data_IF_201626357328
#
_entry.id   IF_201626357328
#
_cell.length_a   1.000
_cell.length_b   1.000
_cell.length_c   1.000
_cell.angle_alpha   90.00
_cell.angle_beta   90.00
_cell.angle_gamma   90.00
#
_symmetry.space_group_name_H-M   'P 1'
#
loop_
_entity.id
_entity.type
_entity.pdbx_description
1 polymer ?
#
# COMPACT_ATOMS: atom_id res chain seq x y z
N UNK A 1 10.13 34.01 23.15
CA UNK A 1 11.53 33.11 23.79
C UNK A 1 10.86 31.68 24.71
N UNK A 2 10.78 30.73 24.58
CA UNK A 2 10.47 30.22 25.49
C UNK A 2 11.78 28.71 24.77
N UNK A 3 12.75 27.82 25.78
CA UNK A 3 13.77 27.11 25.87
C UNK A 3 13.06 25.76 25.40
N UNK A 4 13.27 25.37 24.42
CA UNK A 4 13.15 23.47 24.25
C UNK A 4 14.21 22.94 24.78
N UNK A 5 14.12 22.28 26.59
CA UNK A 5 15.08 20.90 26.47
C UNK A 5 15.20 19.81 25.66
N UNK A 6 16.18 19.39 25.21
CA UNK A 6 16.22 18.57 24.42
C UNK A 6 16.23 17.20 25.48
N UNK A 7 15.19 16.34 24.25
CA UNK A 7 15.27 14.69 24.83
C UNK A 7 16.36 14.17 24.20
N UNK A 8 17.43 13.95 24.67
CA UNK A 8 18.27 12.83 24.33
C UNK A 8 17.64 11.37 24.03
N UNK A 9 17.50 10.83 22.82
CA UNK A 9 16.86 9.52 22.70
C UNK A 9 18.40 9.08 22.62
N UNK A 10 18.01 7.85 23.61
CA UNK A 10 19.22 6.70 23.52
C UNK A 10 18.69 5.43 22.52
N UNK A 11 20.05 5.87 21.56
CA UNK A 11 20.18 4.52 20.64
C UNK A 11 20.88 3.34 21.58
N UNK A 12 19.72 1.77 21.19
CA UNK A 12 20.14 0.47 21.56
C UNK A 12 21.08 0.11 20.42
N UNK A 13 22.35 0.39 20.69
CA UNK A 13 23.43 0.09 19.94
C UNK A 13 23.82 -1.18 20.33
N UNK A 14 23.50 -2.33 19.26
CA UNK A 14 23.50 -3.84 19.64
C UNK A 14 25.16 -3.82 18.41
N UNK A 15 26.50 -3.83 19.84
CA UNK A 15 27.62 -4.25 19.07
C UNK A 15 27.83 -5.22 18.80
N UNK A 16 27.72 -5.96 17.12
CA UNK A 16 28.37 -7.15 17.09
C UNK A 16 29.67 -6.87 17.04
N UNK A 17 30.68 -7.87 17.20
CA UNK A 17 32.08 -7.31 17.41
C UNK A 17 32.82 -7.48 16.06
N UNK A 18 33.55 -7.09 15.58
CA UNK A 18 34.89 -7.12 15.22
C UNK A 18 35.52 -8.72 14.69
N UNK A 19 34.78 -9.68 13.86
CA UNK A 19 35.59 -10.61 13.76
C UNK A 19 36.86 -10.05 12.55
N UNK A 20 37.91 -10.86 12.58
CA UNK A 20 39.26 -10.72 11.27
C UNK A 20 38.47 -11.31 10.49
N UNK A 21 38.99 -10.80 9.25
CA UNK A 21 39.20 -11.46 7.69
C UNK A 21 39.69 -12.68 8.09
N UNK A 22 39.45 -13.84 7.51
CA UNK A 22 40.06 -14.98 7.14
C UNK A 22 41.30 -14.53 6.08
N UNK A 23 42.82 -15.05 6.34
CA UNK A 23 43.36 -14.67 5.01
C UNK A 23 43.26 -15.29 3.52
N UNK A 24 43.51 -14.51 2.62
CA UNK A 24 43.60 -14.33 1.08
C UNK A 24 44.59 -16.13 1.21
N UNK A 25 43.78 -16.77 0.49
CA UNK A 25 44.32 -18.35 -0.26
C UNK A 25 44.72 -18.05 -1.73
N UNK A 26 46.27 -17.78 -1.13
CA UNK A 26 47.29 -17.67 -2.03
C UNK A 26 47.38 -18.92 -2.86
N UNK A 27 47.04 -19.37 -4.12
CA UNK A 27 47.96 -20.36 -4.91
C UNK A 27 49.18 -20.37 -4.85
N UNK A 28 49.83 -21.78 -4.55
CA UNK A 28 50.95 -21.94 -4.23
C UNK A 28 51.88 -21.81 -6.02
N UNK A 29 52.65 -20.74 -6.17
CA UNK A 29 53.33 -20.63 -7.59
C UNK A 29 53.94 -21.99 -8.20
N UNK A 30 53.80 -22.50 -9.30
CA UNK A 30 54.68 -23.58 -10.21
C UNK A 30 54.00 -25.36 -9.88
N UNK A 31 52.42 -25.16 -10.48
CA UNK A 31 51.86 -27.01 -11.02
C UNK A 31 51.06 -26.15 -11.64
N UNK A 32 51.16 -26.65 -13.34
CA UNK A 32 50.15 -26.43 -14.52
C UNK A 32 48.85 -26.99 -14.05
N UNK A 33 47.70 -26.83 -14.14
CA UNK A 33 46.59 -27.46 -14.35
C UNK A 33 45.59 -26.60 -13.43
N UNK A 34 44.40 -25.84 -14.56
CA UNK A 34 43.42 -25.58 -13.13
C UNK A 34 42.70 -25.49 -14.81
N UNK A 35 42.11 -26.37 -15.23
CA UNK A 35 41.05 -26.40 -16.62
C UNK A 35 39.88 -27.42 -15.74
N UNK A 36 39.12 -26.82 -15.90
CA UNK A 36 37.87 -27.77 -15.07
C UNK A 36 36.34 -26.99 -15.18
N UNK A 37 35.60 -26.56 -15.57
CA UNK A 37 34.06 -26.48 -15.56
C UNK A 37 33.16 -27.19 -14.26
N UNK A 38 32.78 -26.24 -13.48
CA UNK A 38 31.83 -26.60 -12.74
C UNK A 38 31.28 -25.62 -12.01
N UNK A 39 30.18 -24.44 -12.63
CA UNK A 39 29.57 -23.21 -11.99
C UNK A 39 28.22 -23.42 -11.30
N UNK A 40 28.28 -24.71 -10.47
CA UNK A 40 26.87 -25.57 -9.84
C UNK A 40 27.04 -25.37 -8.42
N UNK A 41 28.31 -25.07 -7.76
CA UNK A 41 28.53 -25.56 -6.43
C UNK A 41 28.43 -24.07 -5.23
N UNK A 42 28.15 -23.16 -5.36
CA UNK A 42 27.90 -22.28 -4.71
C UNK A 42 26.66 -21.82 -4.38
N UNK A 43 26.02 -22.68 -4.31
CA UNK A 43 24.14 -22.93 -3.53
C UNK A 43 24.38 -23.54 -2.45
N UNK A 44 25.18 -23.89 -1.70
CA UNK A 44 24.59 -24.68 -0.59
C UNK A 44 26.00 -24.72 0.79
N UNK A 45 25.93 -23.90 1.39
CA UNK A 45 25.66 -23.70 2.99
C UNK A 45 25.91 -22.25 3.80
N UNK A 46 24.15 -22.16 4.03
CA UNK A 46 23.67 -21.70 5.11
C UNK A 46 22.40 -22.25 5.94
N UNK A 47 22.56 -23.37 6.46
CA UNK A 47 22.00 -23.65 7.46
C UNK A 47 21.64 -22.63 8.59
N UNK A 48 20.65 -21.75 8.64
CA UNK A 48 20.22 -21.05 9.83
C UNK A 48 19.28 -21.96 10.48
N UNK A 49 19.14 -22.40 12.07
CA UNK A 49 18.78 -23.73 12.30
C UNK A 49 17.34 -22.96 12.51
N UNK A 50 16.01 -23.23 12.22
CA UNK A 50 14.77 -22.83 12.01
C UNK A 50 13.99 -23.34 13.17
N UNK A 51 14.57 -23.94 13.69
CA UNK A 51 13.14 -24.80 14.80
C UNK A 51 12.96 -24.79 15.84
N UNK A 52 13.11 -23.28 16.34
CA UNK A 52 12.88 -22.86 17.41
C UNK A 52 12.12 -21.14 17.10
N UNK A 53 10.87 -21.29 17.60
CA UNK A 53 10.43 -19.80 17.61
C UNK A 53 9.43 -19.57 16.50
N UNK A 54 8.37 -20.68 15.91
CA UNK A 54 7.52 -19.86 15.35
C UNK A 54 6.69 -21.00 15.12
N UNK A 55 6.56 -21.96 16.34
CA UNK A 55 5.28 -22.78 15.94
C UNK A 55 4.47 -22.92 16.82
N UNK A 56 4.41 -21.79 18.39
CA UNK A 56 3.37 -21.56 18.96
C UNK A 56 2.43 -20.58 18.85
N UNK A 57 2.59 -19.69 18.09
CA UNK A 57 1.65 -18.77 17.37
C UNK A 57 0.61 -19.06 16.34
N UNK A 58 0.51 -19.60 16.02
CA UNK A 58 -0.43 -20.22 14.82
C UNK A 58 -1.04 -21.33 15.05
N UNK A 59 -1.47 -21.98 16.42
CA UNK A 59 -2.46 -23.13 16.35
C UNK A 59 -3.75 -21.92 17.42
N UNK A 60 -3.86 -20.50 17.42
CA UNK A 60 -4.83 -20.16 17.99
C UNK A 60 -6.08 -19.68 17.02
N UNK A 61 -5.30 -19.74 15.86
CA UNK A 61 -6.36 -18.73 14.52
C UNK A 61 -7.17 -19.95 14.75
N UNK A 62 -7.11 -20.95 14.50
CA UNK A 62 -8.33 -21.83 13.93
C UNK A 62 -9.65 -22.43 14.82
N UNK A 63 -10.04 -21.87 15.79
CA UNK A 63 -11.31 -21.33 15.93
C UNK A 63 -12.27 -21.17 14.98
N UNK A 64 -12.82 -22.70 13.94
CA UNK A 64 -13.94 -21.99 13.77
C UNK A 64 -15.08 -20.87 13.93
N UNK A 65 -14.63 -20.29 12.91
CA UNK A 65 -15.93 -18.98 13.14
C UNK A 65 -17.02 -19.06 12.44
N UNK A 66 -17.82 -18.97 13.62
CA UNK A 66 -19.39 -19.32 13.41
C UNK A 66 -20.22 -17.95 12.72
N UNK A 67 -19.15 -17.51 11.59
CA UNK A 67 -19.31 -16.16 10.54
C UNK A 67 -20.47 -16.68 8.88
N UNK A 68 -21.14 -17.93 9.55
CA UNK A 68 -22.21 -18.11 8.49
C UNK A 68 -23.79 -17.51 9.21
N UNK A 69 -23.53 -17.13 10.26
CA UNK A 69 -25.07 -16.82 11.11
C UNK A 69 -25.14 -15.35 10.54
N UNK A 70 -25.74 -14.53 9.85
CA UNK A 70 -25.73 -13.12 9.44
C UNK A 70 -26.86 -12.25 9.98
N UNK A 71 -28.11 -13.41 10.23
CA UNK A 71 -29.23 -12.38 11.17
C UNK A 71 -28.64 -12.69 13.13
N UNK A 72 -28.33 -13.30 13.71
CA UNK A 72 -28.23 -14.08 14.69
C UNK A 72 -29.21 -15.27 15.08
N UNK A 73 -29.73 -15.76 14.22
CA UNK A 73 -31.10 -16.66 14.64
C UNK A 73 -30.51 -17.98 14.95
N UNK A 74 -29.28 -18.68 14.78
CA UNK A 74 -28.69 -19.62 15.39
C UNK A 74 -28.53 -20.55 14.40
N UNK A 75 -29.14 -20.23 12.99
CA UNK A 75 -28.89 -21.16 11.98
C UNK A 75 -27.96 -20.15 10.91
N UNK A 76 -27.01 -20.98 10.27
CA UNK A 76 -25.96 -20.67 9.32
C UNK A 76 -26.62 -20.40 8.13
N UNK A 77 -27.22 -19.27 6.98
CA UNK A 77 -27.22 -18.59 6.15
C UNK A 77 -26.12 -18.72 4.89
N UNK A 78 -25.26 -18.20 5.35
CA UNK A 78 -24.49 -18.91 4.26
C UNK A 78 -23.84 -20.09 3.88
N UNK A 79 -24.34 -21.22 4.54
CA UNK A 79 -24.30 -22.91 4.38
C UNK A 79 -22.64 -22.94 4.28
N UNK A 80 -22.41 -24.50 4.46
CA UNK A 80 -21.09 -24.91 4.21
C UNK A 80 -20.38 -24.83 2.46
N UNK A 81 -19.50 -24.63 2.78
CA UNK A 81 -18.52 -24.50 1.14
C UNK A 81 -18.96 -25.65 0.44
N UNK A 82 -19.51 -25.79 -0.43
CA UNK A 82 -19.41 -27.39 -1.48
C UNK A 82 -18.52 -27.04 -2.42
N UNK A 83 -17.42 -27.87 -2.38
CA UNK A 83 -16.86 -28.06 -3.60
C UNK A 83 -17.08 -28.93 -4.91
N UNK A 84 -18.04 -29.15 -4.50
CA UNK A 84 -18.43 -30.70 -5.35
C UNK A 84 -19.72 -30.88 -5.76
N UNK A 85 -20.58 -29.69 -5.88
CA UNK A 85 -21.88 -29.14 -6.78
C UNK A 85 -22.13 -29.19 -8.11
N UNK A 86 -21.45 -30.02 -9.18
CA UNK A 86 -20.82 -30.29 -10.02
C UNK A 86 -22.14 -30.26 -11.64
N UNK A 87 -23.00 -29.64 -11.65
CA UNK A 87 -23.56 -28.92 -12.24
C UNK A 87 -23.27 -27.28 -12.57
N UNK A 88 -22.62 -27.37 -13.21
CA UNK A 88 -22.00 -26.15 -13.93
C UNK A 88 -21.46 -24.91 -13.14
N UNK A 89 -19.83 -25.45 -13.46
CA UNK A 89 -18.56 -24.89 -14.05
C UNK A 89 -18.54 -23.58 -13.35
N UNK A 90 -18.73 -23.14 -12.10
CA UNK A 90 -18.99 -21.38 -11.98
C UNK A 90 -18.95 -21.91 -10.00
N UNK A 91 -17.80 -21.60 -9.52
CA UNK A 91 -17.84 -21.01 -8.32
C UNK A 91 -17.88 -21.31 -7.14
N UNK A 92 -17.39 -22.01 -5.95
CA UNK A 92 -17.73 -22.37 -4.66
C UNK A 92 -18.85 -21.07 -4.58
N UNK A 93 -20.42 -21.43 -3.87
CA UNK A 93 -20.86 -20.10 -3.50
C UNK A 93 -21.85 -20.35 -2.26
N UNK A 94 -22.45 -19.58 -1.36
CA UNK A 94 -22.93 -19.34 -0.30
C UNK A 94 -24.60 -20.01 -1.03
N UNK A 95 -25.11 -20.77 0.04
CA UNK A 95 -26.06 -21.60 -0.39
C UNK A 95 -27.33 -20.57 -0.09
N UNK A 96 -27.12 -19.14 0.51
CA UNK A 96 -28.32 -17.91 0.66
C UNK A 96 -28.30 -17.10 0.37
N UNK A 97 -27.69 -16.89 -1.06
CA UNK A 97 -27.97 -15.34 -1.97
C UNK A 97 -28.26 -14.23 -1.23
N UNK A 98 -29.39 -14.37 -0.64
CA UNK A 98 -30.43 -13.31 -0.67
C UNK A 98 -29.99 -12.70 0.88
N UNK A 99 -29.41 -13.69 1.97
CA UNK A 99 -28.90 -13.11 3.02
C UNK A 99 -27.43 -12.61 3.01
N UNK A 100 -26.71 -13.46 2.00
CA UNK A 100 -25.15 -12.33 2.31
C UNK A 100 -25.43 -12.27 1.28
N UNK A 101 -25.68 -10.75 1.72
CA UNK A 101 -25.14 -9.63 0.51
C UNK A 101 -24.10 -9.87 -0.54
N UNK A 102 -24.19 -9.76 -1.80
CA UNK A 102 -23.19 -10.51 -2.72
C UNK A 102 -21.45 -9.46 -3.17
N UNK A 103 -20.79 -9.93 -2.29
CA UNK A 103 -19.62 -9.67 -3.11
C UNK A 103 -19.09 -10.74 -3.30
N UNK A 104 -18.05 -11.53 -4.01
CA UNK A 104 -17.84 -12.53 -4.70
C UNK A 104 -16.53 -11.75 -5.32
N UNK A 105 -15.52 -12.28 -4.68
CA UNK A 105 -14.42 -11.79 -4.96
C UNK A 105 -13.40 -12.98 -5.53
N UNK A 106 -13.66 -12.94 -6.76
CA UNK A 106 -12.58 -14.46 -7.52
C UNK A 106 -11.02 -13.93 -6.90
N UNK A 107 -10.57 -15.21 -6.55
CA UNK A 107 -9.29 -15.48 -5.60
C UNK A 107 -8.92 -14.89 -4.58
N UNK A 108 -9.73 -14.54 -3.93
CA UNK A 108 -9.89 -14.61 -2.37
C UNK A 108 -10.40 -15.45 -1.71
N UNK A 109 -11.03 -16.41 -2.40
CA UNK A 109 -11.80 -17.53 -1.88
C UNK A 109 -10.67 -18.97 -2.21
N UNK A 110 -9.68 -19.12 -1.63
CA UNK A 110 -8.76 -20.35 -1.77
C UNK A 110 -8.95 -20.98 -0.17
N UNK A 111 -9.53 -20.13 0.67
CA UNK A 111 -9.68 -20.20 1.79
C UNK A 111 -11.81 -20.72 2.06
N UNK A 112 -12.05 -21.66 1.98
CA UNK A 112 -13.43 -22.13 1.91
C UNK A 112 -14.57 -21.43 3.03
N UNK A 113 -13.72 -20.94 4.53
CA UNK A 113 -14.59 -20.49 5.07
C UNK A 113 -14.88 -19.03 5.21
N UNK A 114 -13.96 -18.05 4.54
CA UNK A 114 -13.97 -16.71 3.78
C UNK A 114 -14.94 -15.94 3.16
N UNK A 115 -15.31 -16.91 2.39
CA UNK A 115 -16.42 -16.75 0.92
C UNK A 115 -17.55 -15.88 1.52
N UNK A 116 -18.27 -16.07 2.37
CA UNK A 116 -19.25 -15.85 2.58
C UNK A 116 -19.58 -15.16 4.64
N UNK A 117 -18.92 -14.15 4.52
CA UNK A 117 -18.52 -13.32 6.02
C UNK A 117 -19.89 -12.47 5.70
N UNK A 118 -21.19 -12.67 6.77
CA UNK A 118 -22.03 -11.52 7.06
C UNK A 118 -21.86 -10.33 7.37
N UNK A 119 -21.62 -9.55 6.97
CA UNK A 119 -21.32 -8.15 7.11
C UNK A 119 -22.28 -7.16 7.97
N UNK A 120 -22.19 -6.77 8.77
CA UNK A 120 -23.32 -6.66 9.74
C UNK A 120 -23.62 -5.09 8.98
N UNK A 121 -24.60 -4.66 8.61
CA UNK A 121 -25.78 -3.34 8.29
C UNK A 121 -24.49 -2.29 8.79
N UNK A 122 -24.41 -1.30 7.57
CA UNK A 122 -23.92 0.14 8.65
C UNK A 122 -24.99 0.85 8.72
N UNK A 123 -24.77 1.20 10.07
CA UNK A 123 -25.52 2.22 10.41
C UNK A 123 -26.26 3.37 9.31
N UNK A 124 -27.26 3.15 9.34
CA UNK A 124 -27.86 4.43 8.36
C UNK A 124 -27.51 6.13 8.98
N UNK A 125 -27.22 6.72 7.17
CA UNK A 125 -26.51 8.01 7.83
C UNK A 125 -25.21 7.40 6.72
N UNK A 126 -24.54 6.96 6.53
CA UNK A 126 -23.54 6.40 5.90
C UNK A 126 -23.59 6.63 4.24
N UNK A 127 -22.68 7.68 3.45
CA UNK A 127 -23.19 8.51 1.96
C UNK A 127 -22.60 7.60 1.23
N UNK A 128 -23.42 6.24 1.16
CA UNK A 128 -23.53 5.62 -0.15
C UNK A 128 -24.65 5.71 -0.92
N UNK A 129 -25.22 6.62 -1.42
CA UNK A 129 -26.56 7.11 -1.96
C UNK A 129 -26.71 8.44 -2.33
N UNK A 130 -26.03 9.39 -1.98
CA UNK A 130 -25.88 10.74 -2.13
C UNK A 130 -25.55 11.30 -3.67
N UNK A 131 -26.33 12.41 -4.50
CA UNK A 131 -25.90 12.45 -5.58
C UNK A 131 -24.13 13.19 -6.22
N UNK A 132 -23.33 12.50 -6.63
CA UNK A 132 -22.21 12.91 -6.67
C UNK A 132 -21.08 12.42 -5.81
N UNK A 133 -21.47 11.34 -5.20
CA UNK A 133 -20.60 11.10 -3.85
C UNK A 133 -20.36 9.65 -4.34
N UNK A 134 -19.96 8.80 -5.69
CA UNK A 134 -19.53 7.84 -6.14
C UNK A 134 -18.99 6.88 -4.70
N UNK A 135 -19.58 6.08 -4.33
CA UNK A 135 -19.06 5.13 -3.61
C UNK A 135 -19.05 3.95 -3.89
N UNK A 136 -17.93 3.37 -4.07
CA UNK A 136 -17.50 2.22 -4.67
C UNK A 136 -17.16 1.17 -3.42
N UNK A 137 -17.57 0.99 -3.05
CA UNK A 137 -18.04 0.44 -1.33
C UNK A 137 -17.21 0.66 0.01
N UNK A 138 -17.84 -0.78 1.19
CA UNK A 138 -16.60 -0.11 2.34
C UNK A 138 -15.43 -0.30 2.11
N UNK A 139 -14.48 0.50 3.12
CA UNK A 139 -13.40 0.10 3.35
C UNK A 139 -12.61 -0.78 4.10
N UNK A 140 -11.97 -1.67 3.39
CA UNK A 140 -10.90 -2.45 4.38
C UNK A 140 -9.68 -2.65 4.32
N UNK A 141 -8.54 -2.76 5.21
CA UNK A 141 -7.21 -3.00 4.66
C UNK A 141 -6.26 -3.80 4.02
N UNK A 142 -4.92 -3.91 3.70
CA UNK A 142 -4.59 -5.17 3.45
C UNK A 142 -5.12 -6.78 3.80
N UNK A 143 -4.79 -6.47 5.04
CA UNK A 143 -4.94 -7.92 6.13
C UNK A 143 -6.11 -8.64 6.12
N UNK A 144 -7.33 -7.58 5.76
CA UNK A 144 -8.68 -7.29 5.55
C UNK A 144 -9.45 -8.08 7.18
N UNK A 145 -8.24 -7.46 8.27
CA UNK A 145 -8.60 -7.54 9.73
C UNK A 145 -9.55 -6.09 10.55
N UNK A 146 -9.36 -4.86 9.48
CA UNK A 146 -10.10 -4.04 9.75
C UNK A 146 -11.06 -3.94 8.30
N UNK A 147 -12.36 -3.83 8.99
CA UNK A 147 -13.41 -3.68 7.77
C UNK A 147 -14.20 -2.67 8.79
N UNK A 148 -14.72 -1.31 7.44
CA UNK A 148 -15.32 -0.30 8.37
C UNK A 148 -16.84 0.10 7.17
N UNK A 149 -17.18 1.00 7.82
CA UNK A 149 -18.58 1.29 7.09
C UNK A 149 -17.89 2.86 6.65
N UNK A 150 -16.53 3.34 6.50
CA UNK A 150 -16.56 4.06 5.77
C UNK A 150 -16.30 4.21 4.02
N UNK A 151 -17.36 4.79 4.11
CA UNK A 151 -17.62 4.94 2.50
C UNK A 151 -16.12 5.48 1.51
N UNK A 152 -16.22 4.22 0.29
CA UNK A 152 -14.80 4.69 -0.56
C UNK A 152 -15.18 5.25 -1.68
N UNK A 153 -14.53 6.23 -1.67
CA UNK A 153 -14.94 7.01 -3.01
C UNK A 153 -13.37 7.26 -4.28
N UNK A 154 -13.84 7.52 -5.43
CA UNK A 154 -12.48 7.75 -6.33
C UNK A 154 -12.77 8.95 -7.13
N UNK A 155 -12.69 10.12 -6.82
CA UNK A 155 -13.32 11.55 -7.85
C UNK A 155 -12.10 11.40 -9.02
N UNK A 156 -12.78 11.85 -10.62
CA UNK A 156 -12.12 11.83 -11.51
C UNK A 156 -11.29 12.94 -11.38
N UNK A 157 -10.92 14.06 -10.64
CA UNK A 157 -10.44 15.30 -11.09
C UNK A 157 -10.37 15.98 -10.21
N UNK A 158 -9.65 16.86 -9.84
CA UNK A 158 -9.52 18.21 -8.95
C UNK A 158 -11.00 18.69 -8.40
N UNK A 159 -11.89 19.13 -9.61
CA UNK A 159 -13.30 19.63 -9.30
C UNK A 159 -14.21 18.71 -7.82
N UNK A 160 -14.30 17.86 -8.60
CA UNK A 160 -14.97 16.02 -8.10
C UNK A 160 -14.23 16.17 -6.48
N UNK A 161 -12.86 16.62 -6.81
CA UNK A 161 -12.22 16.23 -5.19
C UNK A 161 -12.45 17.24 -4.62
N UNK A 162 -12.74 18.62 -4.87
CA UNK A 162 -12.92 19.39 -4.28
C UNK A 162 -14.56 19.62 -3.52
N UNK A 163 -15.15 19.29 -4.73
CA UNK A 163 -16.55 19.11 -4.31
C UNK A 163 -16.65 17.79 -3.11
N UNK A 164 -15.73 16.71 -3.21
CA UNK A 164 -16.23 16.21 -1.89
C UNK A 164 -16.07 16.22 -0.59
N UNK A 165 -14.69 16.87 -0.98
CA UNK A 165 -14.07 17.66 0.50
C UNK A 165 -15.14 18.50 0.70
N UNK A 166 -15.67 20.17 0.16
CA UNK A 166 -16.88 20.54 0.86
C UNK A 166 -18.12 19.90 0.95
N UNK A 167 -18.41 18.78 0.40
CA UNK A 167 -19.67 17.88 1.07
C UNK A 167 -19.22 17.15 2.61
N UNK A 168 -18.17 16.32 2.52
CA UNK A 168 -17.36 15.96 4.21
C UNK A 168 -17.33 17.09 4.87
N UNK A 169 -16.56 18.06 4.86
CA UNK A 169 -17.00 18.57 5.65
C UNK A 169 -18.59 19.75 5.92
N UNK A 170 -19.20 19.67 5.06
CA UNK A 170 -20.61 20.13 5.42
C UNK A 170 -21.28 19.04 6.30
N UNK A 171 -21.03 17.67 6.01
CA UNK A 171 -21.86 16.02 6.59
C UNK A 171 -20.84 15.89 8.10
N UNK A 172 -19.23 16.75 8.37
CA UNK A 172 -19.06 16.26 9.49
C UNK A 172 -17.92 15.10 8.63
N UNK A 173 -17.86 14.57 7.90
CA UNK A 173 -17.04 13.86 7.47
C UNK A 173 -15.57 13.51 8.15
N UNK A 174 -14.40 13.12 8.70
CA UNK A 174 -13.37 12.92 8.24
C UNK A 174 -12.61 12.50 7.07
N UNK A 175 -11.73 13.42 6.15
CA UNK A 175 -11.39 12.31 4.65
C UNK A 175 -9.94 11.83 5.29
N UNK A 176 -10.04 10.84 4.55
CA UNK A 176 -8.41 9.77 4.67
C UNK A 176 -8.21 9.68 3.13
N UNK A 177 -6.89 9.86 2.98
CA UNK A 177 -6.85 9.17 1.36
C UNK A 177 -6.46 8.17 1.85
N UNK A 178 -6.46 6.86 1.02
CA UNK A 178 -6.12 5.04 0.56
C UNK A 178 -5.70 5.74 -0.57
N UNK A 179 -4.56 4.45 -0.79
CA UNK A 179 -4.16 4.10 -1.76
C UNK A 179 -4.43 2.86 -1.85
N UNK A 180 -3.62 1.52 -2.28
CA UNK A 180 -4.10 0.56 -2.99
C UNK A 180 -4.41 -0.51 -1.68
N UNK A 181 -4.71 0.30 -0.02
CA UNK A 181 -5.08 0.12 0.80
C UNK A 181 -4.04 -1.38 1.72
N UNK A 182 -3.07 -1.14 1.32
CA UNK A 182 -1.91 -2.09 1.79
C UNK A 182 -1.48 -1.92 2.89
N UNK A 183 -1.27 -0.74 3.27
CA UNK A 183 -1.19 -0.48 5.09
C UNK A 183 -1.75 -1.23 5.97
N UNK A 184 -1.14 -2.13 7.20
CA UNK A 184 -1.54 -2.56 8.10
C UNK A 184 -2.11 -1.75 9.10
N UNK A 185 -3.23 -2.03 9.83
CA UNK A 185 -3.71 -1.66 10.60
C UNK A 185 -4.51 -0.15 10.90
N UNK A 186 -5.04 0.76 11.67
CA UNK A 186 -5.96 2.10 11.50
C UNK A 186 -5.12 2.95 11.05
N UNK A 187 -3.96 2.96 10.19
CA UNK A 187 -3.48 3.83 9.36
C UNK A 187 -5.12 5.30 8.50
N UNK A 188 -5.23 4.53 7.47
CA UNK A 188 -6.86 4.88 7.01
C UNK A 188 -7.38 5.31 7.75
N UNK A 189 -8.45 4.19 8.58
CA UNK A 189 -9.34 4.38 9.74
C UNK A 189 -9.50 2.77 10.41
N UNK A 190 -9.71 3.48 11.41
CA UNK A 190 -10.35 1.60 12.05
C UNK A 190 -11.99 1.96 11.94
N UNK A 191 -12.65 0.69 12.71
CA UNK A 191 -13.81 0.41 12.94
C UNK A 191 -14.04 0.86 13.92
N UNK A 192 -13.78 1.66 15.01
CA UNK A 192 -14.40 2.76 16.54
C UNK A 192 -14.32 4.33 15.52
N UNK A 193 -13.49 4.71 14.53
CA UNK A 193 -13.59 5.87 14.06
C UNK A 193 -14.83 6.29 13.35
N UNK A 194 -16.42 6.75 13.90
CA UNK A 194 -17.41 7.10 13.09
C UNK A 194 -16.95 7.90 11.96
N UNK A 195 -17.63 8.07 11.11
CA UNK A 195 -17.49 9.37 10.11
C UNK A 195 -16.39 9.62 9.47
N UNK A 196 -15.49 8.29 9.41
CA UNK A 196 -14.83 8.81 8.23
C UNK A 196 -15.54 8.58 6.55
N UNK A 197 -14.96 9.38 5.71
CA UNK A 197 -14.77 9.48 4.43
C UNK A 197 -13.15 8.97 3.79
N UNK A 198 -13.26 7.88 2.91
CA UNK A 198 -12.04 7.34 2.14
C UNK A 198 -11.94 7.83 0.84
N UNK A 199 -11.04 8.15 0.27
CA UNK A 199 -11.00 8.75 -0.63
C UNK A 199 -9.47 8.29 -1.41
N UNK A 200 -9.78 7.72 -2.40
CA UNK A 200 -8.39 7.30 -3.30
C UNK A 200 -8.65 7.55 -5.24
N UNK A 201 -7.28 7.96 -5.45
CA UNK A 201 -7.14 8.69 -6.62
C UNK A 201 -6.76 7.34 -7.38
N UNK A 202 -7.16 6.18 -7.42
CA UNK A 202 -7.32 5.37 -8.67
C UNK A 202 -8.21 5.24 -9.93
N UNK A 203 -8.92 6.45 -10.33
CA UNK A 203 -9.85 6.73 -11.20
C UNK A 203 -9.56 8.72 -11.61
N UNK A 204 -8.47 9.01 -10.59
CA UNK A 204 -8.09 10.52 -10.83
C UNK A 204 -7.38 11.00 -12.11
N UNK A 205 -7.67 11.54 -12.73
CA UNK A 205 -6.43 12.09 -13.73
C UNK A 205 -6.28 13.81 -13.38
N UNK A 206 -4.55 13.26 -13.18
CA UNK A 206 -4.38 15.14 -12.53
C UNK A 206 -4.60 15.62 -14.22
N UNK A 207 -4.30 17.16 -14.07
CA UNK A 207 -4.04 17.77 -15.08
C UNK A 207 -2.77 17.92 -15.72
N UNK A 208 -2.78 18.20 -17.44
CA UNK A 208 -1.37 18.95 -18.19
C UNK A 208 -0.14 17.84 -17.57
N UNK A 209 0.72 18.53 -17.71
CA UNK A 209 2.12 17.67 -17.07
C UNK A 209 2.00 16.92 -15.80
N UNK A 210 0.91 17.75 -15.23
CA UNK A 210 0.95 16.29 -13.46
C UNK A 210 0.03 15.19 -14.34
N UNK A 211 -0.32 15.08 -15.09
CA UNK A 211 -0.65 13.44 -15.38
C UNK A 211 0.89 12.85 -15.75
N UNK A 212 1.55 12.82 -16.56
CA UNK A 212 3.05 12.21 -16.85
C UNK A 212 3.49 13.12 -17.85
N UNK A 213 4.50 13.55 -17.28
CA UNK A 213 5.61 14.78 -17.63
C UNK A 213 6.99 13.98 -17.54
N UNK A 214 7.92 13.41 -18.87
CA UNK A 214 9.26 13.14 -18.24
C UNK A 214 10.37 14.31 -18.86
N UNK A 215 10.91 14.75 -18.13
CA UNK A 215 12.10 16.02 -18.29
C UNK A 215 13.63 14.93 -18.25
N UNK A 216 14.32 15.12 -19.42
CA UNK A 216 15.56 14.76 -20.16
C UNK A 216 16.56 15.92 -19.62
N UNK A 217 17.41 15.80 -18.88
CA UNK A 217 18.06 17.31 -18.96
C UNK A 217 19.87 16.58 -19.52
N UNK A 218 20.68 17.36 -19.97
CA UNK A 218 22.15 16.85 -20.55
C UNK A 218 22.54 16.73 -19.27
N UNK A 219 23.29 15.55 -19.87
CA UNK A 219 24.38 14.46 -18.74
C UNK A 219 23.88 13.47 -17.88
N UNK A 220 22.53 13.33 -18.58
CA UNK A 220 21.56 11.72 -17.96
C UNK A 220 20.67 12.11 -16.42
N UNK A 221 20.80 13.34 -16.25
CA UNK A 221 20.25 13.57 -15.24
C UNK A 221 18.51 13.61 -15.79
N UNK A 222 17.65 12.66 -15.02
CA UNK A 222 16.18 12.96 -15.89
C UNK A 222 15.23 13.22 -13.97
N UNK A 223 14.12 13.62 -14.39
CA UNK A 223 13.25 13.93 -13.66
C UNK A 223 12.02 13.55 -14.30
N UNK A 224 10.52 12.82 -13.37
CA UNK A 224 9.12 12.57 -14.26
C UNK A 224 8.08 13.08 -13.43
N UNK A 225 7.38 14.20 -13.76
CA UNK A 225 6.55 14.96 -13.45
C UNK A 225 5.19 13.29 -13.50
N UNK A 226 4.62 13.29 -12.81
CA UNK A 226 3.26 12.08 -12.19
C UNK A 226 2.15 12.15 -11.48
N UNK A 227 0.92 11.30 -12.11
CA UNK A 227 -0.53 11.56 -11.23
C UNK A 227 -0.31 10.65 -10.00
N UNK A 228 -0.32 11.40 -8.63
CA UNK A 228 -0.19 10.21 -7.56
C UNK A 228 -1.28 9.30 -7.30
N UNK A 229 -2.13 9.29 -8.17
CA UNK A 229 -3.50 8.52 -8.67
C UNK A 229 -2.69 6.72 -9.19
N UNK A 230 -1.89 6.74 -9.74
CA UNK A 230 -0.64 6.34 -10.48
C UNK A 230 -0.30 4.67 -9.98
N UNK A 231 -0.01 3.65 -10.33
CA UNK A 231 0.47 2.58 -9.79
C UNK A 231 1.88 2.56 -9.80
N UNK A 232 2.65 2.17 -8.80
CA UNK A 232 4.36 1.43 -9.24
C UNK A 232 4.64 1.01 -10.61
N UNK A 233 3.54 0.43 -10.82
CA UNK A 233 3.51 -0.20 -12.45
C UNK A 233 3.47 0.64 -13.95
N UNK A 234 2.62 1.47 -13.25
CA UNK A 234 1.91 1.95 -14.09
C UNK A 234 3.53 3.36 -14.76
N UNK A 235 3.81 3.78 -13.60
CA UNK A 235 5.07 4.54 -14.11
C UNK A 235 6.50 4.27 -14.42
N UNK A 236 6.71 2.64 -14.26
CA UNK A 236 7.66 1.70 -14.32
C UNK A 236 7.68 1.40 -16.09
N UNK A 237 6.10 0.80 -16.62
CA UNK A 237 6.32 0.68 -17.88
C UNK A 237 6.14 1.78 -18.12
N UNK A 238 6.25 3.09 -18.06
CA UNK A 238 6.38 4.54 -18.89
C UNK A 238 8.07 4.72 -18.91
N UNK A 239 8.67 4.71 -17.85
CA UNK A 239 9.99 4.91 -17.76
C UNK A 239 10.98 3.90 -18.43
N UNK A 240 10.89 2.68 -17.99
CA UNK A 240 11.81 1.79 -18.07
C UNK A 240 12.11 1.75 -19.50
N UNK A 241 11.60 1.59 -20.84
CA UNK A 241 11.56 1.59 -21.92
C UNK A 241 12.39 2.97 -22.50
N UNK A 242 12.93 3.64 -21.46
CA UNK A 242 13.11 4.97 -22.18
C UNK A 242 15.16 4.75 -21.26
N UNK A 243 15.43 3.50 -20.64
CA UNK A 243 15.99 3.15 -19.87
C UNK A 243 16.24 4.07 -18.41
N UNK A 244 15.45 4.76 -17.44
CA UNK A 244 15.41 5.18 -16.57
C UNK A 244 14.73 4.34 -15.72
N UNK A 245 14.81 4.61 -14.43
CA UNK A 245 14.20 3.58 -13.10
C UNK A 245 14.20 4.73 -12.00
N UNK A 246 13.30 4.65 -10.54
CA UNK A 246 13.17 5.26 -9.54
C UNK A 246 14.76 4.99 -8.86
N UNK A 247 15.50 5.75 -7.96
CA UNK A 247 16.43 5.29 -7.09
C UNK A 247 15.95 4.31 -6.49
N UNK A 248 14.67 4.04 -5.85
CA UNK A 248 14.98 2.85 -4.95
C UNK A 248 12.51 2.75 -5.25
N UNK A 249 12.96 1.33 -5.19
CA UNK A 249 11.67 0.61 -5.63
C UNK A 249 10.91 -0.73 -4.38
N UNK A 250 9.86 -0.46 -3.96
CA UNK A 250 9.54 -1.39 -3.25
C UNK A 250 8.73 -2.82 -4.10
N UNK A 251 8.34 -3.68 -3.45
CA UNK A 251 8.12 -5.09 -3.66
C UNK A 251 6.88 -5.24 -4.44
N UNK A 252 5.91 -4.35 -4.24
CA UNK A 252 4.49 -4.00 -5.03
C UNK A 252 4.41 -3.08 -5.89
N UNK A 253 4.28 -3.62 -7.12
CA UNK A 253 3.79 -2.97 -8.38
C UNK A 253 2.49 -2.05 -8.74
N UNK A 254 1.32 -2.69 -7.31
CA UNK A 254 0.64 -1.85 -7.31
C UNK A 254 0.31 -0.93 -6.35
N UNK A 255 1.31 -0.49 -5.65
CA UNK A 255 1.21 0.28 -4.54
C UNK A 255 0.72 2.45 -5.39
N UNK A 256 -0.02 2.87 -5.06
CA UNK A 256 -0.09 4.25 -5.36
C UNK A 256 0.88 5.00 -5.16
N UNK A 257 1.55 5.67 -6.10
CA UNK A 257 2.64 6.52 -5.78
C UNK A 257 2.43 7.86 -4.84
N UNK A 258 0.97 8.05 -4.63
CA UNK A 258 0.73 9.55 -3.42
C UNK A 258 0.96 8.60 -1.87
N UNK A 259 0.30 7.16 -1.79
CA UNK A 259 0.93 6.14 -0.84
C UNK A 259 1.88 6.11 -0.40
N UNK A 260 2.64 5.50 -1.05
CA UNK A 260 4.09 5.29 -0.99
C UNK A 260 5.15 6.83 -0.77
N UNK A 261 4.65 8.05 -0.86
CA UNK A 261 5.36 9.17 -0.62
C UNK A 261 4.72 9.45 0.52
N UNK A 262 3.57 9.63 1.25
CA UNK A 262 2.90 9.26 2.17
C UNK A 262 3.38 8.60 3.41
N UNK A 263 3.89 7.90 3.48
CA UNK A 263 4.20 6.75 4.54
C UNK A 263 5.87 6.61 3.91
N UNK A 264 6.53 5.98 4.92
CA UNK A 264 7.70 5.50 5.15
C UNK A 264 8.10 4.37 4.31
N UNK A 265 8.15 4.28 2.91
CA UNK A 265 8.19 2.89 1.86
C UNK A 265 9.41 3.17 1.85
N UNK A 266 10.10 1.76 1.38
CA UNK A 266 11.49 1.79 1.66
C UNK A 266 11.57 0.31 -0.07
N UNK A 267 12.74 0.57 -0.24
CA UNK A 267 12.57 -0.57 -1.96
C UNK A 267 14.06 -1.78 -1.29
N UNK A 268 13.89 -2.62 -2.39
CA UNK A 268 15.17 -3.40 -2.47
C UNK A 268 16.44 -3.00 -2.03
N UNK A 269 16.89 -1.98 -2.62
CA UNK A 269 18.22 -1.50 -3.03
C UNK A 269 19.19 -0.60 -2.10
N UNK A 270 19.64 -1.56 -1.37
CA UNK A 270 20.35 -1.58 -0.08
C UNK A 270 21.07 -0.11 0.93
N UNK A 271 21.65 0.41 -0.91
CA UNK A 271 22.13 2.10 -0.10
C UNK A 271 20.91 2.87 -0.31
N UNK A 272 20.04 2.68 -0.64
CA UNK A 272 19.07 3.36 -1.29
C UNK A 272 18.19 3.86 -0.14
N UNK A 273 17.58 5.30 0.24
CA UNK A 273 16.59 5.64 1.01
C UNK A 273 15.30 5.26 0.97
N UNK A 274 14.26 6.14 1.75
CA UNK A 274 13.13 5.88 1.27
C UNK A 274 12.25 6.66 0.48
N UNK A 275 11.87 6.21 -0.78
CA UNK A 275 11.50 6.09 -1.77
C UNK A 275 10.96 7.93 -1.88
N UNK A 276 10.25 8.11 -0.68
CA UNK A 276 9.86 9.81 -0.76
C UNK A 276 11.15 11.07 -1.65
N UNK A 277 12.63 10.64 -0.40
CA UNK A 277 13.51 11.09 -0.72
C UNK A 277 13.70 11.53 -2.07
N UNK A 278 13.30 10.59 -3.21
CA UNK A 278 13.79 10.91 -4.80
C UNK A 278 12.43 12.43 -5.01
N UNK A 279 11.49 12.83 -4.30
CA UNK A 279 10.45 13.54 -4.74
C UNK A 279 11.42 14.80 -4.71
N UNK A 280 11.02 15.73 -5.93
CA UNK A 280 11.65 17.03 -5.29
C UNK A 280 10.66 17.91 -5.60
N UNK A 281 9.15 17.50 -6.02
CA UNK A 281 7.94 18.52 -6.00
C UNK A 281 6.79 17.56 -5.77
N UNK A 282 5.58 18.28 -5.29
CA UNK A 282 4.60 17.65 -4.81
C UNK A 282 3.29 18.71 -5.66
N UNK A 283 2.03 17.94 -6.10
CA UNK A 283 0.76 18.82 -5.99
C UNK A 283 -0.16 18.45 -4.92
N UNK A 284 -0.19 19.24 -4.44
CA UNK A 284 -1.47 18.82 -3.02
C UNK A 284 -2.81 19.51 -3.31
N UNK A 285 -3.79 18.57 -2.60
CA UNK A 285 -5.02 19.52 -1.99
C UNK A 285 -4.97 19.38 -0.70
N UNK A 286 -5.28 20.34 -0.38
CA UNK A 286 -5.90 21.14 0.89
C UNK A 286 -7.39 20.83 1.66
N UNK A 287 -7.25 20.57 2.93
CA UNK A 287 -8.84 20.37 3.49
C UNK A 287 -10.13 21.10 2.93
N UNK A 288 -9.86 22.79 2.23
CA UNK A 288 -10.98 23.50 1.88
C UNK A 288 -10.75 23.57 0.26
N UNK A 289 -10.52 22.36 -0.24
CA UNK A 289 -10.21 22.28 -1.66
C UNK A 289 -9.05 23.34 -2.44
N UNK A 290 -8.57 24.00 -2.15
CA UNK A 290 -7.11 24.29 -2.43
C UNK A 290 -5.98 23.98 -2.56
N UNK A 291 -5.37 24.24 -4.07
CA UNK A 291 -4.32 23.10 -4.55
C UNK A 291 -3.21 24.58 -4.25
N UNK A 292 -2.36 23.68 -3.78
CA UNK A 292 -0.74 24.31 -3.99
C UNK A 292 0.12 23.33 -4.05
N UNK A 293 1.27 23.88 -4.95
CA UNK A 293 2.53 23.81 -5.43
C UNK A 293 3.75 23.58 -3.81
N UNK A 294 4.07 22.56 -4.06
CA UNK A 294 5.62 22.21 -2.52
C UNK A 294 6.38 22.06 -3.71
N UNK A 295 7.87 22.90 -3.58
CA UNK A 295 9.02 22.54 -4.29
C UNK A 295 10.14 23.02 -3.26
N UNK A 296 9.87 23.21 -1.88
CA UNK A 296 10.33 23.72 -0.98
C UNK A 296 10.71 22.67 -0.20
N UNK A 297 12.19 22.42 -0.18
CA UNK A 297 12.41 21.26 1.09
C UNK A 297 11.92 21.09 2.49
N UNK A 298 12.03 22.82 3.03
CA UNK A 298 11.56 22.86 4.70
C UNK A 298 10.07 22.79 4.46
N UNK A 299 9.16 22.52 3.66
CA UNK A 299 7.75 22.47 3.44
C UNK A 299 7.69 20.78 3.28
N UNK A 300 8.19 20.18 1.95
CA UNK A 300 7.96 18.83 1.68
C UNK A 300 8.82 17.93 2.70
N UNK A 301 9.41 18.34 3.51
CA UNK A 301 9.70 17.21 4.37
C UNK A 301 8.60 16.59 5.74
N UNK A 302 7.32 17.60 5.53
CA UNK A 302 6.34 17.51 6.21
C UNK A 302 5.51 16.83 5.49
N UNK A 303 5.42 16.84 4.13
CA UNK A 303 4.48 16.08 3.80
C UNK A 303 4.60 14.59 2.97
N UNK A 304 6.32 14.69 3.12
CA UNK A 304 6.78 13.01 2.75
C UNK A 304 6.47 12.57 4.64
N UNK A 305 5.70 11.05 4.55
CA UNK A 305 5.47 10.61 5.40
C UNK A 305 4.49 11.16 6.37
N UNK A 306 3.77 12.07 5.77
CA UNK A 306 2.73 12.63 6.37
C UNK A 306 1.43 11.91 6.88
N UNK A 307 1.18 11.07 6.15
CA UNK A 307 0.33 9.53 6.65
C UNK A 307 -1.30 10.05 6.07
N UNK A 308 -1.15 11.25 5.10
CA UNK A 308 -2.01 11.94 4.33
C UNK A 308 -2.82 13.03 5.03
N UNK A 309 -2.16 13.65 6.47
CA UNK A 309 -3.17 14.00 7.77
C UNK A 309 -2.87 15.98 7.32
N UNK A 310 -1.81 16.14 5.93
CA UNK A 310 -1.94 17.49 5.82
C UNK A 310 -3.04 17.95 4.54
N UNK A 311 -3.19 16.90 3.83
CA UNK A 311 -3.81 17.07 2.87
C UNK A 311 -3.99 15.84 1.38
N UNK A 312 -4.28 15.79 0.81
CA UNK A 312 -4.23 14.94 -0.53
C UNK A 312 -3.00 15.14 -1.49
N UNK A 313 -2.22 14.17 -1.66
CA UNK A 313 -0.94 14.74 -2.82
C UNK A 313 -1.71 14.50 -4.20
N UNK A 314 -1.82 14.85 -5.11
CA UNK A 314 -2.45 14.91 -6.36
C UNK A 314 -1.31 14.05 -7.50
N UNK A 315 -0.08 15.12 -7.34
CA UNK A 315 1.14 14.64 -8.21
C UNK A 315 2.09 14.56 -7.33
N UNK A 316 3.43 14.02 -8.10
CA UNK A 316 4.62 14.14 -7.60
C UNK A 316 5.76 14.59 -8.86
N UNK A 317 6.83 14.90 -8.79
CA UNK A 317 7.92 14.80 -9.33
C UNK A 317 9.21 14.44 -8.71
N UNK A 318 9.41 12.69 -9.56
CA UNK A 318 10.36 11.90 -9.09
C UNK A 318 11.94 12.24 -9.58
N UNK A 319 12.96 12.48 -9.01
CA UNK A 319 14.35 12.05 -9.67
C UNK A 319 14.31 10.60 -10.07
N UNK A 320 14.84 10.57 -11.31
CA UNK A 320 15.28 9.30 -11.91
C UNK A 320 17.16 8.90 -11.94
N UNK A 321 17.39 7.95 -11.80
CA UNK A 321 18.88 7.52 -12.53
C UNK A 321 18.31 6.40 -14.04
N UNK A 322 19.77 6.86 -14.67
CA UNK A 322 19.55 6.41 -15.76
C UNK A 322 19.89 4.35 -15.64
N UNK A 323 19.60 3.32 -16.21
CA UNK A 323 19.61 1.98 -16.03
C UNK A 323 21.29 1.53 -16.38
#
# INVERSE_FOLDING_TARGET
MFPLTALTFIFCLAASSRGTPPPEARCPAGQGGCAGNDDTQLLQRTRVDSRATMARMQHSWWRHYKHQDCNHDGIPECGGYSYWNGTNSKGGGCSNPSSCEFQYRLFKCLDPGRCCVCRPPCPPGVATSEPGVYNFGRWNNWGAHIETCAPWTMPANDKDLAALLKYAKAKGYKVRPSGAAHSAGGLVTDALVPGVLVVSLARYTAPGAWEYNLTVRPGGNASVTVNAGWTQLQLMAKIRPLNYFLPSFTAGYFFQLGGIVANTVHGGVYDAGFIYEYVTRMRVMLHDGTIKIIDQESEMRFWRNSYGLLGIILGLEFKLVPR
#
